data_IF_489325685586
#
_entry.id   IF_489325685586
#
_cell.length_a   1.000
_cell.length_b   1.000
_cell.length_c   1.000
_cell.angle_alpha   90.00
_cell.angle_beta   90.00
_cell.angle_gamma   90.00
#
_symmetry.space_group_name_H-M   'P 1'
#
loop_
_entity.id
_entity.type
_entity.pdbx_description
1 polymer ?
#
# COMPACT_ATOMS: atom_id res chain seq x y z
N UNK A 1 14.34 3.01 28.35
CA UNK A 1 14.41 3.18 27.25
C UNK A 1 14.40 4.12 25.96
N UNK A 2 15.77 3.83 25.11
CA UNK A 2 15.89 4.67 24.17
C UNK A 2 14.99 4.28 22.80
N UNK A 3 14.53 5.28 21.96
CA UNK A 3 14.35 4.48 21.12
C UNK A 3 14.48 5.43 19.43
N UNK A 4 15.48 4.42 18.22
CA UNK A 4 15.76 4.91 17.16
C UNK A 4 15.24 4.71 16.64
N UNK A 5 15.47 6.11 15.21
CA UNK A 5 14.56 6.01 14.38
C UNK A 5 15.43 5.90 13.01
N UNK A 6 15.15 4.61 12.00
CA UNK A 6 15.73 4.71 11.10
C UNK A 6 14.66 4.82 9.89
N UNK A 7 15.88 5.61 8.36
CA UNK A 7 15.16 5.50 7.70
C UNK A 7 15.15 4.54 6.81
N UNK A 8 14.35 3.63 6.36
CA UNK A 8 14.01 2.20 5.86
C UNK A 8 13.64 2.39 3.99
N UNK A 9 13.25 3.29 3.68
CA UNK A 9 12.80 3.86 2.29
C UNK A 9 12.43 5.62 2.11
N UNK A 10 12.83 5.72 0.77
CA UNK A 10 12.19 7.27 0.88
C UNK A 10 13.48 8.17 1.01
N UNK A 11 13.39 9.58 0.86
CA UNK A 11 11.67 10.24 1.45
C UNK A 11 11.16 10.26 -0.39
N UNK A 12 10.12 10.01 -0.30
CA UNK A 12 9.04 10.32 -0.83
C UNK A 12 8.23 11.74 -0.59
N UNK A 13 8.21 12.52 -2.25
CA UNK A 13 7.20 13.70 -2.07
C UNK A 13 5.79 13.22 -1.54
N UNK A 14 5.36 14.56 -0.88
CA UNK A 14 4.15 14.03 -0.29
C UNK A 14 3.56 12.82 0.61
N UNK A 15 2.11 12.30 1.07
CA UNK A 15 1.69 11.77 2.13
C UNK A 15 1.95 10.15 1.65
N UNK A 16 2.75 9.00 2.21
CA UNK A 16 2.79 8.15 2.58
C UNK A 16 1.85 7.46 3.01
N UNK A 17 0.87 6.93 3.49
CA UNK A 17 0.07 6.20 4.32
C UNK A 17 -0.42 4.53 4.66
N UNK A 18 -0.77 4.24 5.07
CA UNK A 18 -1.20 2.51 4.91
C UNK A 18 -0.73 1.37 5.08
N UNK A 19 0.28 1.58 5.88
CA UNK A 19 1.20 0.28 5.71
C UNK A 19 1.20 -1.28 6.32
N UNK A 20 1.20 -2.00 5.59
CA UNK A 20 0.64 -2.94 6.14
C UNK A 20 2.08 -4.46 5.78
N UNK A 21 1.58 -5.27 6.32
CA UNK A 21 2.62 -6.73 6.12
C UNK A 21 2.26 -7.87 5.55
N UNK A 22 2.65 -8.23 4.30
CA UNK A 22 2.51 -8.98 3.74
C UNK A 22 2.88 -10.51 4.06
N UNK A 23 3.54 -10.60 5.28
CA UNK A 23 4.52 -11.82 5.37
C UNK A 23 6.00 -11.82 4.97
N UNK A 24 5.92 -10.60 4.08
CA UNK A 24 7.57 -10.48 3.40
C UNK A 24 7.92 -9.47 3.68
N UNK A 25 6.97 -8.50 3.29
CA UNK A 25 7.61 -7.09 2.87
C UNK A 25 6.54 -6.53 3.05
N UNK A 26 6.60 -5.09 3.49
CA UNK A 26 5.72 -3.52 3.75
C UNK A 26 5.26 -3.53 2.70
N UNK A 27 4.04 -3.39 2.61
CA UNK A 27 3.46 -2.44 2.19
C UNK A 27 3.03 -1.14 2.41
N UNK A 28 2.40 -0.38 1.42
CA UNK A 28 2.74 1.64 1.76
C UNK A 28 2.04 2.35 0.72
N UNK A 29 1.20 2.79 0.61
CA UNK A 29 0.49 3.74 -0.33
C UNK A 29 1.33 5.18 -0.54
N UNK A 30 1.92 5.55 -1.77
CA UNK A 30 2.37 7.00 -1.61
C UNK A 30 1.20 7.40 -2.86
N UNK A 31 0.56 8.41 -2.00
CA UNK A 31 -1.09 8.94 -2.23
C UNK A 31 -0.71 9.84 -3.88
N UNK A 32 0.18 10.90 -3.78
CA UNK A 32 0.69 11.76 -4.73
C UNK A 32 0.73 11.09 -6.05
N UNK A 33 1.65 10.08 -5.72
CA UNK A 33 1.71 9.17 -7.17
C UNK A 33 0.58 8.15 -7.55
N UNK A 34 -0.61 8.19 -6.58
CA UNK A 34 -1.31 7.19 -7.00
C UNK A 34 -0.66 5.17 -7.08
N UNK A 35 0.36 5.24 -6.12
CA UNK A 35 0.45 3.71 -6.35
C UNK A 35 0.85 2.96 -4.71
N UNK A 36 1.22 1.91 -4.66
CA UNK A 36 1.38 1.35 -3.42
C UNK A 36 3.14 0.76 -3.75
N UNK A 37 3.55 1.03 -3.04
CA UNK A 37 4.57 0.31 -3.00
C UNK A 37 5.09 -0.51 -2.59
N UNK A 38 5.92 -1.74 -2.36
CA UNK A 38 6.62 -2.87 -1.58
C UNK A 38 8.15 -2.51 -0.82
N UNK A 39 8.47 -2.34 -0.02
CA UNK A 39 9.57 -2.48 0.74
C UNK A 39 10.18 -3.95 1.40
N UNK A 40 11.10 -4.68 0.69
CA UNK A 40 11.53 -5.74 1.05
C UNK A 40 12.82 -5.24 2.31
N UNK A 41 12.68 -5.98 3.31
CA UNK A 41 13.67 -6.08 4.33
C UNK A 41 14.72 -6.61 4.38
N UNK A 42 14.88 -7.42 3.26
CA UNK A 42 16.20 -8.63 3.31
C UNK A 42 16.79 -7.79 2.47
N UNK A 43 16.31 -7.48 1.10
CA UNK A 43 17.03 -7.01 0.57
C UNK A 43 17.31 -4.81 0.41
N UNK A 44 16.44 -4.96 0.80
CA UNK A 44 15.92 -3.16 0.67
C UNK A 44 15.85 -2.32 -0.66
N UNK A 45 15.24 -3.34 -1.12
CA UNK A 45 14.63 -2.69 -1.92
C UNK A 45 13.03 -2.01 -1.90
N UNK A 46 13.06 -1.00 -2.76
CA UNK A 46 11.42 -0.76 -3.01
C UNK A 46 11.01 -0.43 -4.06
N UNK A 47 9.72 -1.65 -4.37
CA UNK A 47 9.21 -1.64 -6.06
C UNK A 47 7.80 -0.83 -5.69
N UNK A 48 7.35 -0.90 -7.17
CA UNK A 48 5.90 -0.32 -7.33
C UNK A 48 5.20 -2.32 -7.30
N UNK A 49 4.49 -2.00 -6.23
CA UNK A 49 3.34 -3.18 -6.50
C UNK A 49 2.32 -2.96 -6.88
N UNK A 50 1.62 -1.61 -7.13
CA UNK A 50 0.30 -1.71 -7.99
C UNK A 50 0.84 0.11 -8.32
N UNK A 51 0.18 0.48 -9.34
CA UNK A 51 0.26 1.72 -9.84
C UNK A 51 -1.50 2.01 -10.49
N UNK A 52 -1.86 3.33 -10.65
CA UNK A 52 -2.95 3.80 -10.88
C UNK A 52 -4.40 3.79 -9.96
N UNK A 53 -3.76 3.69 -8.66
CA UNK A 53 -4.74 3.60 -7.25
C UNK A 53 -5.51 4.41 -7.25
N UNK A 54 -6.02 5.28 -7.42
CA UNK A 54 -6.73 6.12 -7.56
C UNK A 54 -7.00 6.95 -6.07
N UNK A 55 -5.53 6.98 -5.54
CA UNK A 55 -5.55 7.90 -4.11
C UNK A 55 -5.55 6.78 -3.07
N UNK A 56 -5.38 5.50 -3.29
CA UNK A 56 -5.81 4.79 -1.93
C UNK A 56 -5.43 5.49 -1.00
N UNK A 57 -5.97 4.89 0.24
CA UNK A 57 -5.37 5.08 1.83
C UNK A 57 -5.91 4.10 2.25
N UNK A 58 -5.22 4.00 3.26
CA UNK A 58 -5.36 2.43 3.91
C UNK A 58 -5.71 1.37 3.28
N UNK A 59 -4.19 0.50 3.76
CA UNK A 59 -4.53 -1.15 3.12
C UNK A 59 -4.72 -1.88 4.54
N UNK A 60 -5.18 -3.13 3.81
CA UNK A 60 -5.39 -4.01 5.00
C UNK A 60 -5.26 -5.54 4.20
N UNK A 61 -5.41 -6.50 4.69
CA UNK A 61 -5.12 -7.70 3.95
C UNK A 61 -6.32 -8.60 4.97
N UNK A 62 -7.24 -9.59 4.23
CA UNK A 62 -7.73 -10.27 5.13
C UNK A 62 -7.55 -11.72 5.05
N UNK A 63 -7.85 -12.80 5.68
CA UNK A 63 -7.57 -13.86 6.00
C UNK A 63 -6.79 -14.75 5.21
N UNK A 64 -7.14 -14.46 4.00
CA UNK A 64 -6.83 -15.62 2.86
C UNK A 64 -5.84 -14.85 2.16
N UNK A 65 -5.47 -13.40 2.71
CA UNK A 65 -4.36 -12.61 1.97
C UNK A 65 -4.64 -11.75 0.89
N UNK A 66 -6.27 -11.72 0.70
CA UNK A 66 -6.40 -10.55 -0.24
C UNK A 66 -6.46 -9.15 0.11
N UNK A 67 -5.62 -7.98 -0.46
CA UNK A 67 -5.44 -7.12 -0.22
C UNK A 67 -6.28 -5.95 -0.85
N UNK A 68 -7.01 -5.31 0.36
CA UNK A 68 -7.84 -3.95 -0.10
C UNK A 68 -7.48 -2.83 0.43
N UNK A 69 -8.23 -1.65 0.06
CA UNK A 69 -7.61 -0.38 0.09
C UNK A 69 -8.84 0.08 -0.38
N UNK A 70 -8.65 1.79 0.34
CA UNK A 70 -9.87 2.67 0.48
C UNK A 70 -9.48 3.42 -0.63
N UNK A 71 -10.26 3.85 -1.78
CA UNK A 71 -9.91 4.96 -2.43
C UNK A 71 -10.86 5.93 -2.26
N UNK A 72 -10.40 6.82 -1.68
CA UNK A 72 -11.15 8.01 -1.28
C UNK A 72 -11.55 9.23 -2.14
N UNK A 73 -10.93 8.99 -3.28
CA UNK A 73 -11.50 10.05 -4.54
C UNK A 73 -12.66 9.43 -4.74
N UNK A 74 -12.54 8.32 -4.97
CA UNK A 74 -13.67 7.27 -5.44
C UNK A 74 -14.68 6.81 -4.52
N UNK A 75 -14.68 7.12 -2.86
CA UNK A 75 -16.04 6.74 -1.57
C UNK A 75 -15.85 5.29 -1.90
N UNK A 76 -15.17 4.30 -1.99
CA UNK A 76 -14.51 2.79 -2.07
C UNK A 76 -13.92 2.20 -1.82
N UNK A 77 -13.84 0.56 -1.61
CA UNK A 77 -13.31 -0.04 -1.10
C UNK A 77 -12.93 -0.95 -2.36
N UNK A 78 -11.91 -1.16 -2.58
CA UNK A 78 -11.40 -2.02 -3.52
C UNK A 78 -10.03 -3.19 -3.34
N UNK A 79 -10.62 -4.37 -3.50
CA UNK A 79 -9.13 -5.51 -3.86
C UNK A 79 -8.85 -5.31 -4.83
N UNK A 80 -6.86 -4.99 -4.63
CA UNK A 80 -6.01 -5.23 -5.79
C UNK A 80 -5.51 -6.99 -5.92
N UNK A 81 -6.22 -7.25 -7.10
CA UNK A 81 -5.84 -8.93 -7.36
C UNK A 81 -4.34 -9.19 -7.78
N UNK A 82 -4.12 -9.98 -7.70
CA UNK A 82 -2.76 -10.58 -7.70
C UNK A 82 -2.27 -10.45 -9.31
N UNK A 83 -2.87 -10.20 -10.25
CA UNK A 83 -3.18 -10.25 -11.62
C UNK A 83 -2.86 -8.21 -12.34
N UNK A 84 -2.80 -7.64 -10.68
CA UNK A 84 -2.81 -5.75 -11.08
C UNK A 84 -4.04 -5.51 -11.21
N UNK A 85 -5.06 -6.14 -11.57
CA UNK A 85 -6.67 -6.03 -11.98
C UNK A 85 -7.46 -5.54 -10.41
N UNK A 86 -8.20 -4.60 -10.60
CA UNK A 86 -8.88 -4.28 -9.00
C UNK A 86 -10.48 -4.85 -9.40
N UNK A 87 -10.55 -4.91 -8.18
CA UNK A 87 -12.37 -5.74 -7.79
C UNK A 87 -13.07 -4.13 -6.76
N UNK A 88 -14.35 -4.00 -7.36
CA UNK A 88 -14.33 -2.78 -6.59
C UNK A 88 -15.27 -3.63 -5.36
N UNK A 89 -15.33 -3.74 -3.83
CA UNK A 89 -15.94 -4.42 -3.11
C UNK A 89 -17.19 -4.01 -2.60
N UNK A 90 -17.43 -2.70 -2.21
CA UNK A 90 -17.97 -2.17 -1.55
C UNK A 90 -18.39 -0.27 -2.40
N UNK A 91 -19.30 -0.64 -3.26
CA UNK A 91 -19.41 0.32 -3.98
C UNK A 91 -20.35 1.79 -2.76
N UNK A 92 -20.34 2.98 -3.12
CA UNK A 92 -21.33 3.80 -2.30
C UNK A 92 -21.95 4.57 -3.18
#
# INVERSE_FOLDING_TARGET
MSWNFELVAGPYGGTTEGPVWDGEALLFTHIPANRILRYDSKTGETTEYFTDTRRTNGLCFDAQGNLYGCQSGERRIVRFEKDRSTTTSLPH
#
